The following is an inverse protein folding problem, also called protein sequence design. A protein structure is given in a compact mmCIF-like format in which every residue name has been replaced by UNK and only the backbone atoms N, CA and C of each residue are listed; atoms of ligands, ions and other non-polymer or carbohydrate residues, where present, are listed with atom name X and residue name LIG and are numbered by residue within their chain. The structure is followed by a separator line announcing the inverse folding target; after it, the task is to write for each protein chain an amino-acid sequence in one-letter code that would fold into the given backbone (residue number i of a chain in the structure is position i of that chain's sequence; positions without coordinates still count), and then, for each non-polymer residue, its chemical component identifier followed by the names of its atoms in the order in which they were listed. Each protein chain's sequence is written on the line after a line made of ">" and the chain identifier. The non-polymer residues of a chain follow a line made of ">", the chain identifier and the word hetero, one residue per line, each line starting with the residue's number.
data_IF_679770045638
#
_entry.id   IF_679770045638
#
_cell.length_a   1.000
_cell.length_b   1.000
_cell.length_c   1.000
_cell.angle_alpha   90.00
_cell.angle_beta   90.00
_cell.angle_gamma   90.00
#
_symmetry.space_group_name_H-M   'P 1'
#
loop_
_entity.id
_entity.type
_entity.pdbx_description
1 polymer ?
#
# COMPACT_ATOMS: atom_id res chain seq x y z
N UNK A 1 29.50 -35.44 33.70
CA UNK A 1 29.49 -33.75 33.23
C UNK A 1 29.17 -33.73 31.62
N UNK A 2 29.89 -34.84 30.81
CA UNK A 2 30.09 -34.70 28.85
C UNK A 2 28.56 -35.12 28.44
N UNK A 3 27.60 -35.98 29.18
CA UNK A 3 26.32 -36.40 28.39
C UNK A 3 24.93 -35.06 28.42
N UNK A 4 25.45 -34.23 29.72
CA UNK A 4 24.54 -32.92 29.69
C UNK A 4 25.12 -31.75 29.07
N UNK A 5 25.93 -31.68 28.70
CA UNK A 5 26.81 -30.73 27.55
C UNK A 5 26.65 -31.05 26.30
N UNK A 6 26.23 -32.50 25.49
CA UNK A 6 26.06 -32.89 24.75
C UNK A 6 24.98 -32.18 24.28
N UNK A 7 23.64 -32.86 25.29
CA UNK A 7 22.64 -32.63 25.16
C UNK A 7 22.06 -31.30 24.92
N UNK A 8 22.53 -30.35 25.49
CA UNK A 8 22.20 -29.18 26.04
C UNK A 8 23.00 -28.43 24.46
N UNK A 9 24.39 -28.91 23.80
CA UNK A 9 24.66 -28.58 22.22
C UNK A 9 23.42 -28.95 21.56
N UNK A 10 22.88 -30.44 21.55
CA UNK A 10 22.28 -30.24 20.45
C UNK A 10 20.79 -29.86 20.21
N UNK A 11 20.93 -29.78 21.49
CA UNK A 11 19.56 -28.61 22.26
C UNK A 11 19.14 -27.30 21.40
N UNK A 12 20.70 -26.45 21.61
CA UNK A 12 20.56 -25.13 20.66
C UNK A 12 21.36 -25.11 19.45
N UNK A 13 21.54 -26.25 18.85
CA UNK A 13 21.57 -26.56 17.22
C UNK A 13 20.37 -26.54 16.95
N UNK A 14 19.36 -27.96 17.23
CA UNK A 14 17.99 -27.83 16.60
C UNK A 14 16.55 -26.51 16.89
N UNK A 15 17.37 -25.51 17.95
CA UNK A 15 16.92 -24.43 18.22
C UNK A 15 17.24 -23.72 17.11
N UNK A 16 18.17 -23.63 16.74
CA UNK A 16 19.16 -22.90 15.32
C UNK A 16 18.19 -22.95 14.25
N UNK A 17 18.09 -24.54 14.02
CA UNK A 17 17.87 -24.99 12.61
C UNK A 17 16.55 -24.76 12.49
N UNK A 18 15.43 -24.67 13.57
CA UNK A 18 13.99 -23.73 13.56
C UNK A 18 13.99 -22.69 13.45
N UNK A 19 14.99 -21.99 14.28
CA UNK A 19 14.64 -20.29 13.82
C UNK A 19 15.10 -20.36 12.69
N UNK A 20 16.15 -20.65 11.86
CA UNK A 20 16.51 -20.38 10.41
C UNK A 20 15.36 -21.01 9.82
N UNK A 21 14.59 -22.42 10.14
CA UNK A 21 13.31 -23.01 9.08
C UNK A 21 12.44 -22.45 9.17
N UNK A 22 11.81 -21.25 10.35
CA UNK A 22 11.12 -20.63 10.72
C UNK A 22 11.16 -19.20 9.28
N UNK A 23 12.21 -18.62 9.82
CA UNK A 23 12.36 -17.36 9.06
C UNK A 23 12.20 -17.78 7.15
N UNK A 24 13.27 -18.15 6.90
CA UNK A 24 12.83 -18.94 5.53
C UNK A 24 11.47 -19.11 5.26
N UNK A 25 10.70 -20.25 5.69
CA UNK A 25 9.21 -20.33 6.23
C UNK A 25 8.65 -18.96 5.58
N UNK A 26 8.84 -18.16 6.21
CA UNK A 26 7.91 -16.27 6.53
C UNK A 26 8.39 -15.90 5.80
N UNK A 27 9.36 -15.78 4.84
CA UNK A 27 9.95 -14.95 3.91
C UNK A 27 9.60 -15.83 2.43
N UNK A 28 9.34 -17.21 2.57
CA UNK A 28 8.68 -17.74 1.31
C UNK A 28 7.57 -17.55 1.03
N UNK A 29 6.54 -17.07 1.77
CA UNK A 29 5.27 -16.64 1.93
C UNK A 29 4.60 -15.46 1.80
N UNK A 30 5.68 -14.63 1.42
CA UNK A 30 5.97 -12.62 0.59
C UNK A 30 5.94 -13.06 -0.85
N UNK A 31 4.89 -13.33 -1.21
CA UNK A 31 4.70 -13.88 -2.90
C UNK A 31 5.08 -12.44 -3.59
N UNK A 32 4.78 -11.01 -3.30
CA UNK A 32 4.29 -9.98 -4.24
C UNK A 32 4.99 -8.61 -3.34
N UNK A 33 5.33 -7.64 -4.13
CA UNK A 33 6.13 -5.88 -3.30
C UNK A 33 4.63 -5.99 -2.10
N UNK A 34 3.21 -5.79 -2.47
CA UNK A 34 2.38 -5.42 -1.49
C UNK A 34 2.67 -6.31 -0.06
N UNK A 35 2.82 -7.78 -0.50
CA UNK A 35 3.11 -8.44 0.48
C UNK A 35 4.25 -8.35 1.43
N UNK A 36 5.19 -7.64 0.93
CA UNK A 36 6.23 -7.21 1.32
C UNK A 36 5.94 -6.17 2.50
N UNK A 37 5.44 -4.60 1.48
CA UNK A 37 5.37 -3.61 2.31
C UNK A 37 4.71 -3.78 3.35
N UNK A 38 3.56 -4.74 3.76
CA UNK A 38 2.42 -4.99 4.34
C UNK A 38 3.62 -6.04 5.73
N UNK A 39 3.75 -6.30 5.36
CA UNK A 39 4.68 -7.59 6.46
C UNK A 39 5.93 -6.33 7.05
N UNK A 40 6.68 -5.74 6.52
CA UNK A 40 7.72 -4.65 6.73
C UNK A 40 6.84 -4.09 8.21
N UNK A 41 5.95 -3.15 7.58
CA UNK A 41 5.14 -2.15 8.18
C UNK A 41 4.33 -2.72 9.62
N UNK A 42 4.00 -4.06 9.39
CA UNK A 42 3.59 -4.61 10.33
C UNK A 42 4.76 -5.31 11.83
N UNK A 43 5.67 -5.71 10.63
CA UNK A 43 6.81 -5.87 11.81
C UNK A 43 7.52 -4.62 12.58
N UNK A 44 7.28 -3.60 11.99
CA UNK A 44 7.84 -2.06 12.75
C UNK A 44 6.52 -1.32 13.80
N UNK A 45 5.67 -2.12 13.94
CA UNK A 45 3.73 -1.38 14.31
C UNK A 45 4.51 -1.94 16.17
N UNK A 46 4.45 -1.02 16.81
CA UNK A 46 3.35 0.41 16.61
C UNK A 46 4.08 1.76 16.29
N UNK A 47 4.85 1.39 15.48
CA UNK A 47 6.27 2.63 14.94
C UNK A 47 6.33 2.45 13.38
N UNK A 48 6.94 4.04 13.07
CA UNK A 48 6.76 3.48 11.26
C UNK A 48 8.31 3.15 11.11
N UNK A 49 7.46 2.14 10.24
CA UNK A 49 8.67 1.40 9.36
C UNK A 49 9.11 2.36 9.02
N UNK A 50 10.96 1.17 8.35
CA UNK A 50 11.79 2.75 7.79
C UNK A 50 11.39 3.70 6.72
N UNK A 51 10.58 2.58 6.23
CA UNK A 51 10.24 3.76 4.84
C UNK A 51 9.18 4.90 5.37
N UNK A 52 8.57 4.81 5.92
CA UNK A 52 7.79 6.04 6.35
C UNK A 52 8.51 6.94 7.52
N UNK A 53 9.80 6.87 7.88
CA UNK A 53 10.72 7.21 8.47
C UNK A 53 11.80 7.52 8.15
N UNK A 54 12.80 6.95 7.21
CA UNK A 54 13.53 7.59 6.69
C UNK A 54 13.92 8.62 6.21
N UNK A 55 15.05 9.37 6.36
CA UNK A 55 15.14 10.76 6.08
C UNK A 55 15.06 11.05 4.55
N UNK A 56 15.32 9.90 3.78
CA UNK A 56 15.82 9.65 2.27
C UNK A 56 14.57 10.21 1.61
N UNK A 57 13.09 9.54 2.11
CA UNK A 57 12.03 9.72 2.12
C UNK A 57 10.76 10.63 2.71
N UNK A 58 11.46 10.88 3.95
CA UNK A 58 10.69 11.62 5.22
C UNK A 58 11.43 12.36 6.05
N UNK A 59 11.28 13.57 6.87
CA UNK A 59 10.31 13.99 7.25
C UNK A 59 9.48 15.16 7.31
N UNK A 60 9.72 15.58 5.72
CA UNK A 60 9.39 16.67 4.91
C UNK A 60 8.09 16.14 4.43
N UNK A 61 7.87 14.34 3.74
CA UNK A 61 6.83 14.04 3.13
C UNK A 61 5.68 13.67 3.36
N UNK A 62 5.87 13.58 5.18
CA UNK A 62 3.75 13.28 5.62
C UNK A 62 3.84 13.84 6.33
N UNK A 63 2.34 14.22 6.37
CA UNK A 63 1.82 15.66 7.35
C UNK A 63 1.63 15.02 8.44
N UNK A 64 0.92 13.70 8.06
CA UNK A 64 0.38 12.93 9.61
C UNK A 64 1.05 11.21 9.34
N UNK A 65 1.19 10.78 10.66
CA UNK A 65 1.39 9.67 10.81
C UNK A 65 0.84 8.94 12.13
N UNK A 66 -0.67 8.27 11.80
CA UNK A 66 -1.56 8.16 13.20
C UNK A 66 -1.51 6.08 12.82
N UNK A 67 -1.37 6.23 14.34
CA UNK A 67 -1.42 4.85 14.87
C UNK A 67 -2.89 4.65 15.69
N UNK A 68 -3.71 3.94 15.36
CA UNK A 68 -5.01 3.60 15.80
C UNK A 68 -4.64 2.25 16.76
N UNK A 69 -4.18 2.26 18.40
CA UNK A 69 -3.83 1.21 18.94
C UNK A 69 -4.77 0.03 19.44
N UNK A 70 -6.72 0.58 19.10
CA UNK A 70 -7.66 -0.23 19.14
C UNK A 70 -7.84 -0.61 18.06
N UNK A 71 -8.17 0.03 16.93
CA UNK A 71 -8.21 -0.52 15.38
C UNK A 71 -7.05 -1.97 15.22
N UNK A 72 -5.93 -1.74 15.74
CA UNK A 72 -4.99 -2.23 15.20
C UNK A 72 -4.69 -1.40 13.94
N UNK A 73 -4.17 -0.26 13.62
CA UNK A 73 -4.01 0.15 12.19
C UNK A 73 -3.09 1.15 12.27
N UNK A 74 -2.10 1.37 11.18
CA UNK A 74 -1.10 2.63 10.54
C UNK A 74 -1.89 3.68 9.83
N UNK A 75 -1.69 4.65 9.47
CA UNK A 75 -2.33 5.10 8.25
C UNK A 75 -1.45 6.42 7.74
N UNK A 76 -0.65 6.66 7.11
CA UNK A 76 -0.09 8.05 6.50
C UNK A 76 -0.45 8.79 5.77
N UNK A 77 0.09 10.24 5.58
CA UNK A 77 -0.36 10.91 4.19
C UNK A 77 0.09 12.16 4.31
N UNK A 78 0.59 12.34 2.91
CA UNK A 78 1.95 13.03 2.35
C UNK A 78 1.62 14.57 2.79
N UNK A 79 2.34 15.61 3.14
CA UNK A 79 2.28 16.69 2.78
C UNK A 79 1.95 17.87 1.24
N UNK A 80 1.43 18.79 1.89
CA UNK A 80 1.06 19.31 0.38
C UNK A 80 2.04 19.65 -0.57
N UNK A 81 3.41 20.07 -0.01
CA UNK A 81 4.58 20.79 -0.72
C UNK A 81 5.43 19.48 -1.17
N UNK A 82 5.25 18.39 -0.50
CA UNK A 82 5.94 17.16 -0.76
C UNK A 82 4.72 15.57 -1.83
N UNK A 83 3.51 16.45 -2.47
CA UNK A 83 3.05 15.31 -3.05
C UNK A 83 2.93 15.86 -4.47
N UNK A 84 2.71 15.23 -5.87
CA UNK A 84 2.66 15.71 -7.18
C UNK A 84 1.76 16.92 -6.83
N UNK A 85 1.75 18.40 -7.50
CA UNK A 85 1.07 19.25 -7.76
C UNK A 85 -0.63 19.07 -7.84
N UNK A 86 -1.17 17.99 -8.69
CA UNK A 86 -2.38 17.92 -9.43
C UNK A 86 -2.66 16.59 -8.21
N UNK A 87 -2.71 16.25 -6.92
CA UNK A 87 -3.01 15.50 -6.03
C UNK A 87 -3.68 16.45 -4.96
N UNK A 88 -4.96 16.70 -4.39
CA UNK A 88 -5.03 17.38 -3.02
C UNK A 88 -4.84 16.17 -2.16
N UNK A 89 -4.45 15.01 -2.12
CA UNK A 89 -4.48 13.74 -0.97
C UNK A 89 -3.98 12.71 -1.51
N UNK A 90 -3.22 12.02 -1.21
CA UNK A 90 -2.40 11.09 -1.26
C UNK A 90 -2.39 10.18 0.41
N UNK A 91 -2.71 8.95 0.87
CA UNK A 91 -2.85 8.32 1.94
C UNK A 91 -2.91 6.77 1.85
N UNK A 92 -1.68 6.33 2.64
CA UNK A 92 -1.46 4.99 2.94
C UNK A 92 -2.16 4.46 4.30
N UNK A 93 -2.83 3.65 4.10
CA UNK A 93 -3.62 2.73 5.37
C UNK A 93 -3.91 1.05 5.27
N UNK A 94 -3.08 0.73 6.60
CA UNK A 94 -2.66 -0.23 6.89
C UNK A 94 -3.56 -1.18 7.90
N UNK A 95 -4.43 -2.22 7.92
CA UNK A 95 -5.22 -2.79 8.63
C UNK A 95 -4.19 -4.29 9.04
N UNK A 96 -3.74 -4.35 10.83
CA UNK A 96 -3.59 -5.37 10.99
C UNK A 96 -3.87 -6.72 11.88
N UNK A 97 -5.62 -6.08 11.17
CA UNK A 97 -6.26 -7.18 12.69
C UNK A 97 -6.03 -8.47 11.99
N UNK A 98 -5.88 -9.43 12.40
CA UNK A 98 -6.09 -10.94 11.94
C UNK A 98 -6.83 -11.36 10.85
N UNK A 99 -8.33 -11.02 11.37
CA UNK A 99 -9.34 -10.96 10.52
C UNK A 99 -9.81 -9.87 9.61
N UNK A 100 -8.53 -9.40 8.84
CA UNK A 100 -8.70 -8.19 8.01
C UNK A 100 -7.68 -7.80 7.65
N UNK A 101 -6.85 -8.05 7.07
CA UNK A 101 -5.41 -7.68 6.98
C UNK A 101 -5.26 -7.09 5.28
N UNK A 102 -5.89 -5.75 5.69
CA UNK A 102 -5.00 -5.20 4.26
C UNK A 102 -4.20 -4.24 4.20
N UNK A 103 -3.89 -3.39 2.91
CA UNK A 103 -3.30 -1.98 2.39
C UNK A 103 -4.09 -1.48 1.51
N UNK A 104 -4.21 -0.14 1.65
CA UNK A 104 -4.97 0.95 0.73
C UNK A 104 -3.92 1.96 0.81
N UNK A 105 -4.25 2.24 -0.53
CA UNK A 105 -3.65 3.55 -1.01
C UNK A 105 -5.03 4.49 -1.56
N UNK A 106 -5.12 5.75 -1.32
CA UNK A 106 -5.92 6.31 -1.65
C UNK A 106 -5.65 7.80 -2.38
N UNK A 107 -5.95 8.09 -3.78
CA UNK A 107 -5.21 8.61 -4.72
C UNK A 107 -6.74 10.27 -4.94
N UNK A 108 -6.12 11.15 -4.47
CA UNK A 108 -7.63 12.51 -4.82
C UNK A 108 -6.64 13.32 -5.81
N UNK A 109 -7.09 13.22 -6.71
CA UNK A 109 -6.70 13.55 -8.12
C UNK A 109 -7.25 14.81 -8.59
N UNK A 110 -7.14 16.14 -8.74
CA UNK A 110 -8.01 17.36 -8.92
C UNK A 110 -7.72 17.25 -10.40
N UNK A 111 -8.42 17.01 -11.42
CA UNK A 111 -8.44 16.82 -12.90
C UNK A 111 -8.45 18.75 -13.57
N UNK A 112 -9.95 19.25 -12.85
CA UNK A 112 -10.04 20.62 -12.94
C UNK A 112 -10.44 21.39 -11.96
N UNK A 113 -10.74 22.62 -11.64
CA UNK A 113 -11.48 23.32 -10.57
C UNK A 113 -12.50 22.26 -10.29
N UNK A 114 -12.88 22.39 -9.06
CA UNK A 114 -13.70 21.43 -8.47
C UNK A 114 -14.34 19.86 -8.71
N UNK A 115 -13.24 19.29 -9.74
CA UNK A 115 -13.58 17.82 -10.18
C UNK A 115 -12.02 16.72 -9.24
N UNK A 116 -12.57 16.56 -8.43
CA UNK A 116 -11.38 15.44 -7.86
C UNK A 116 -11.84 13.99 -8.01
N UNK A 117 -10.99 12.83 -8.83
CA UNK A 117 -10.96 12.05 -9.39
C UNK A 117 -10.46 11.07 -7.93
N UNK A 118 -10.85 10.20 -7.46
CA UNK A 118 -10.68 9.23 -6.05
C UNK A 118 -10.54 7.79 -6.86
N UNK A 119 -9.25 7.54 -6.32
CA UNK A 119 -8.59 5.87 -7.37
C UNK A 119 -8.21 5.46 -5.97
N UNK A 120 -8.78 4.24 -5.34
CA UNK A 120 -8.70 3.57 -4.45
C UNK A 120 -7.62 2.41 -4.76
N UNK A 121 -6.82 2.11 -3.79
CA UNK A 121 -6.21 1.14 -4.08
C UNK A 121 -6.39 -0.30 -2.83
N UNK A 122 -6.63 -1.02 -3.14
CA UNK A 122 -6.92 -1.76 -2.17
C UNK A 122 -6.06 -3.46 -1.81
N UNK A 123 -5.45 -3.78 -1.40
CA UNK A 123 -4.65 -4.58 -1.14
C UNK A 123 -5.20 -5.73 -0.32
N UNK A 124 -5.88 -7.34 -0.38
CA UNK A 124 -6.01 -8.08 0.36
C UNK A 124 -4.67 -8.87 0.65
N UNK A 125 -4.01 -9.43 1.60
CA UNK A 125 -3.04 -9.74 2.05
C UNK A 125 -3.48 -11.37 1.85
N UNK A 126 -4.55 -11.50 2.58
CA UNK A 126 -4.68 -13.37 2.38
C UNK A 126 -5.36 -13.93 0.96
N UNK A 127 -5.87 -12.96 0.16
CA UNK A 127 -6.24 -13.50 -0.95
C UNK A 127 -5.05 -13.07 -2.22
N UNK A 128 -4.10 -11.92 -1.88
CA UNK A 128 -2.75 -11.87 -2.46
C UNK A 128 -4.12 -11.18 -3.33
N UNK A 129 -5.01 -10.15 -3.94
CA UNK A 129 -5.59 -9.58 -4.45
C UNK A 129 -5.17 -8.15 -4.44
N UNK A 130 -4.96 -7.21 -5.69
CA UNK A 130 -4.73 -5.97 -5.73
C UNK A 130 -5.99 -5.57 -6.75
N UNK A 131 -6.86 -4.91 -5.80
CA UNK A 131 -8.27 -3.96 -6.44
C UNK A 131 -8.17 -2.87 -6.54
N UNK A 132 -8.03 -2.30 -8.34
CA UNK A 132 -8.26 -0.71 -8.24
C UNK A 132 -9.35 -0.27 -9.05
N UNK A 133 -9.91 0.56 -8.15
CA UNK A 133 -11.44 1.32 -8.40
C UNK A 133 -11.17 2.75 -8.17
N UNK A 134 -12.29 3.28 -9.32
CA UNK A 134 -12.36 4.62 -8.80
C UNK A 134 -14.01 4.85 -8.05
N UNK A 135 -13.78 6.19 -7.61
CA UNK A 135 -14.88 6.48 -7.42
C UNK A 135 -14.74 8.20 -7.94
N UNK A 136 -15.58 9.03 -7.76
CA UNK A 136 -16.10 10.11 -8.25
C UNK A 136 -16.12 10.76 -7.26
N UNK A 137 -15.97 12.05 -6.74
CA UNK A 137 -15.89 13.24 -5.45
C UNK A 137 -16.33 14.49 -6.68
N UNK A 138 -17.36 15.02 -5.98
CA UNK A 138 -17.60 16.71 -6.65
C UNK A 138 -17.47 17.05 -5.20
N UNK A 139 -17.08 18.18 -5.47
CA UNK A 139 -17.37 19.02 -4.42
C UNK A 139 -18.59 19.98 -4.81
N UNK A 140 -19.99 20.25 -4.85
CA UNK A 140 -20.21 21.00 -4.82
C UNK A 140 -20.48 21.69 -3.77
N UNK A 141 -20.06 22.95 -3.61
CA UNK A 141 -19.96 23.92 -2.12
C UNK A 141 -19.42 23.12 -0.94
N UNK A 142 -20.06 23.02 0.05
CA UNK A 142 -19.62 22.12 1.24
C UNK A 142 -20.00 20.65 1.17
N UNK A 143 -20.62 20.55 -0.11
CA UNK A 143 -21.07 18.91 -0.44
C UNK A 143 -20.11 18.23 -0.95
N UNK A 144 -19.88 17.19 -0.31
CA UNK A 144 -19.01 15.66 -1.55
C UNK A 144 -20.25 14.61 -1.90
N UNK A 145 -20.09 14.89 -2.90
CA UNK A 145 -21.08 13.53 -3.90
C UNK A 145 -20.43 12.34 -4.28
N UNK A 146 -20.88 11.49 -3.98
CA UNK A 146 -20.24 10.36 -4.21
C UNK A 146 -20.67 9.59 -5.33
N UNK A 147 -20.67 8.90 -6.99
CA UNK A 147 -21.21 8.30 -7.66
C UNK A 147 -20.93 7.11 -7.58
N UNK A 148 -21.72 6.33 -7.10
CA UNK A 148 -22.08 4.84 -6.61
C UNK A 148 -22.11 3.57 -8.07
N UNK A 149 -22.57 4.54 -9.14
CA UNK A 149 -23.20 3.75 -9.98
C UNK A 149 -22.58 4.05 -11.19
N UNK A 150 -22.08 2.58 -11.60
CA UNK A 150 -21.05 2.35 -12.69
C UNK A 150 -21.17 2.99 -14.36
N UNK A 151 -22.73 3.20 -14.43
CA UNK A 151 -22.98 3.76 -15.42
C UNK A 151 -22.52 5.49 -15.51
N UNK A 152 -23.20 6.00 -14.20
CA UNK A 152 -22.94 7.32 -14.29
C UNK A 152 -21.45 7.75 -13.91
N UNK A 153 -20.77 6.76 -13.07
CA UNK A 153 -19.46 7.27 -13.01
C UNK A 153 -18.58 6.93 -14.24
N UNK A 154 -18.67 5.86 -15.40
CA UNK A 154 -18.48 6.29 -16.72
C UNK A 154 -19.12 7.36 -17.81
N UNK A 155 -20.31 7.90 -17.36
CA UNK A 155 -20.58 8.84 -17.91
C UNK A 155 -19.77 10.37 -17.49
N UNK A 156 -19.72 10.01 -15.81
CA UNK A 156 -18.91 11.30 -15.64
C UNK A 156 -17.36 11.43 -16.18
N UNK A 157 -17.09 10.64 -16.26
CA UNK A 157 -15.29 10.55 -16.72
C UNK A 157 -15.43 10.76 -18.10
N UNK A 158 -16.30 10.48 -18.77
CA UNK A 158 -16.20 10.90 -20.20
C UNK A 158 -16.92 12.53 -20.27
N UNK A 159 -17.95 12.73 -19.57
CA UNK A 159 -17.74 14.45 -19.70
C UNK A 159 -16.83 15.49 -19.21
N UNK A 160 -15.93 14.93 -18.70
CA UNK A 160 -15.02 15.59 -18.22
C UNK A 160 -13.43 15.07 -19.16
N UNK A 161 -13.69 14.09 -20.02
CA UNK A 161 -12.90 13.75 -20.74
C UNK A 161 -11.45 13.16 -20.06
N UNK A 162 -11.61 12.08 -19.34
CA UNK A 162 -11.09 11.43 -18.51
C UNK A 162 -11.30 9.80 -19.09
N UNK A 163 -9.83 9.23 -19.45
CA UNK A 163 -9.97 8.07 -20.18
C UNK A 163 -9.68 6.99 -19.31
N UNK A 164 -9.85 5.97 -19.37
CA UNK A 164 -8.97 4.34 -19.03
C UNK A 164 -7.79 5.01 -19.10
N UNK A 165 -6.85 5.67 -20.11
CA UNK A 165 -5.64 5.52 -20.01
C UNK A 165 -4.79 6.54 -19.04
N UNK A 166 -5.98 7.34 -18.51
CA UNK A 166 -5.36 8.53 -17.64
C UNK A 166 -5.43 7.95 -16.54
N UNK A 167 -6.41 7.25 -15.78
CA UNK A 167 -6.77 6.38 -14.85
C UNK A 167 -5.59 5.61 -14.39
N UNK A 168 -4.82 4.51 -15.19
CA UNK A 168 -3.76 3.85 -15.27
C UNK A 168 -2.37 4.85 -15.50
N UNK A 169 -2.25 5.94 -16.01
CA UNK A 169 -1.10 6.66 -15.67
C UNK A 169 -1.55 7.40 -14.42
N UNK A 170 -2.35 7.53 -13.72
CA UNK A 170 -2.74 8.50 -12.24
C UNK A 170 -2.34 7.42 -11.13
N UNK A 171 -2.66 6.09 -11.58
CA UNK A 171 -2.19 4.54 -10.75
C UNK A 171 -0.40 4.69 -10.84
N UNK A 172 -0.38 4.59 -12.36
CA UNK A 172 1.38 4.15 -12.32
C UNK A 172 1.93 5.69 -12.18
N UNK A 173 2.02 6.74 -12.12
CA UNK A 173 2.49 8.18 -11.71
C UNK A 173 2.84 8.52 -10.34
N UNK A 174 1.60 7.51 -9.50
CA UNK A 174 1.88 7.26 -7.73
C UNK A 174 2.34 6.37 -7.09
N UNK A 175 2.11 5.38 -7.96
CA UNK A 175 1.82 3.91 -7.04
C UNK A 175 3.86 3.70 -7.79
N UNK A 176 3.33 3.36 -8.96
CA UNK A 176 4.46 2.60 -9.67
C UNK A 176 5.80 3.36 -9.20
N UNK A 177 5.88 4.86 -10.63
CA UNK A 177 7.13 5.30 -10.50
C UNK A 177 7.75 6.16 -8.98
N UNK A 178 6.51 6.56 -8.15
CA UNK A 178 7.26 7.38 -6.81
C UNK A 178 6.98 6.02 -5.80
N UNK A 179 5.54 5.71 -5.36
CA UNK A 179 6.49 4.69 -4.16
C UNK A 179 6.86 3.58 -4.44
N UNK A 180 6.23 2.54 -4.93
CA UNK A 180 7.21 1.09 -5.21
C UNK A 180 8.46 1.81 -5.66
N UNK A 181 9.01 2.60 -6.69
CA UNK A 181 10.24 2.40 -6.74
C UNK A 181 11.18 3.40 -5.91
N UNK A 182 10.50 4.10 -4.82
CA UNK A 182 11.08 4.53 -4.10
C UNK A 182 11.55 3.65 -2.44
N UNK A 183 10.13 2.42 -2.38
CA UNK A 183 10.30 1.38 -1.75
C UNK A 183 11.47 0.33 -2.01
N UNK A 184 12.29 0.18 -3.58
CA UNK A 184 13.00 -0.74 -4.03
C UNK A 184 14.26 0.01 -4.06
N UNK A 185 14.45 1.70 -3.42
CA UNK A 185 15.56 1.98 -3.02
C UNK A 185 15.86 2.20 -1.45
N UNK A 186 14.84 1.80 -0.95
CA UNK A 186 15.10 1.82 0.53
C UNK A 186 15.46 0.06 0.98
N UNK A 187 14.56 -1.17 0.73
CA UNK A 187 14.58 -2.07 0.57
C UNK A 187 15.04 -3.04 -0.49
N UNK A 188 16.27 -3.92 -0.13
CA UNK A 188 16.81 -4.79 -1.32
C UNK A 188 15.05 -5.66 -1.55
N UNK A 189 14.51 -5.19 -2.52
CA UNK A 189 13.48 -6.27 -2.42
C UNK A 189 13.31 -6.60 -4.01
N UNK A 190 13.23 -8.11 -3.72
CA UNK A 190 13.51 -9.02 -4.96
C UNK A 190 12.03 -8.78 -6.20
N UNK A 191 11.25 -7.71 -5.95
CA UNK A 191 9.93 -7.53 -6.22
C UNK A 191 10.28 -5.91 -6.92
N UNK A 192 9.60 -5.57 -8.03
CA UNK A 192 9.95 -4.12 -8.98
C UNK A 192 8.63 -3.57 -9.19
N UNK A 193 8.43 -1.89 -9.53
CA UNK A 193 7.59 -1.44 -9.97
C UNK A 193 6.98 -2.13 -11.54
N UNK A 194 7.87 -3.52 -11.80
CA UNK A 194 7.42 -3.53 -13.16
C UNK A 194 7.19 -4.65 -13.26
N UNK A 195 7.77 -5.79 -12.14
CA UNK A 195 7.48 -7.07 -11.61
C UNK A 195 6.93 -7.20 -10.49
N UNK A 196 5.47 -7.39 -9.85
CA UNK A 196 4.69 -7.40 -8.85
C UNK A 196 5.21 -8.49 -8.37
N UNK A 197 5.31 -9.66 -9.02
CA UNK A 197 5.50 -11.17 -8.23
C UNK A 197 4.31 -11.85 -8.06
N UNK A 198 3.66 -12.77 -7.64
CA UNK A 198 2.82 -13.30 -7.79
C UNK A 198 1.43 -12.60 -7.05
N UNK A 199 0.73 -11.72 -7.72
CA UNK A 199 -0.68 -10.97 -7.06
C UNK A 199 -1.58 -10.58 -8.49
N UNK A 200 -2.76 -11.45 -7.72
CA UNK A 200 -3.75 -11.02 -8.81
C UNK A 200 -4.24 -9.31 -8.93
N UNK A 201 -4.60 -8.93 -9.76
CA UNK A 201 -4.93 -7.57 -10.30
C UNK A 201 -6.46 -7.68 -10.80
N UNK A 202 -7.14 -6.86 -10.00
CA UNK A 202 -8.59 -6.70 -10.30
C UNK A 202 -8.86 -5.33 -10.94
N UNK A 203 -8.81 -4.62 -11.84
CA UNK A 203 -9.16 -3.29 -12.32
C UNK A 203 -10.67 -3.00 -13.12
N UNK A 204 -11.31 -2.56 -12.12
CA UNK A 204 -12.89 -2.22 -12.09
C UNK A 204 -12.82 -1.33 -13.73
N UNK A 205 -12.30 0.14 -14.64
CA UNK A 205 -12.05 0.08 -15.33
C UNK A 205 -11.28 -0.55 -16.58
N UNK A 206 -11.04 -1.68 -16.15
CA UNK A 206 -10.31 -2.84 -17.45
C UNK A 206 -11.17 -2.97 -18.60
N UNK A 207 -12.35 -2.98 -18.45
CA UNK A 207 -13.20 -3.11 -19.74
C UNK A 207 -13.68 -1.42 -20.40
N UNK A 208 -13.68 -0.62 -19.28
CA UNK A 208 -14.38 1.10 -19.92
C UNK A 208 -14.26 1.31 -21.39
#
# INVERSE_FOLDING_TARGET
>A
MKKKSFLSSLLALLTLVAVFAFFNWRDSQIKNIFAQIYSEQKSAYPSPGQFFSSKAFTSSSFKDTIYDFKKNTFRAQYKEGARPANYSKIVFDFDFKPEKRTFRIWLYRTVHDNVTVFIAIHYDVDKKILKKSVDFIERQGEQQVTIENETDLRNYLKQHNITKKDLDSYYDEIVNQNFLRSWTEIYDSRFSPEDYGEVKIETQWADW
#
